data_IF_501018708600
#
_entry.id   IF_501018708600
#
_cell.length_a   1.000
_cell.length_b   1.000
_cell.length_c   1.000
_cell.angle_alpha   90.00
_cell.angle_beta   90.00
_cell.angle_gamma   90.00
#
_symmetry.space_group_name_H-M   'P 1'
#
loop_
_entity.id
_entity.type
_entity.pdbx_description
1 polymer ?
#
# COMPACT_ATOMS: atom_id res chain seq x y z
N UNK A 1 9.11 -6.82 17.22
CA UNK A 1 10.40 -6.41 16.21
C UNK A 1 9.51 -5.93 15.09
N UNK A 2 9.67 -5.21 14.33
CA UNK A 2 9.51 -5.37 12.47
C UNK A 2 11.14 -5.43 11.81
N UNK A 3 10.92 -6.39 10.49
CA UNK A 3 12.27 -6.88 9.54
C UNK A 3 11.02 -6.59 8.34
N UNK A 4 12.31 -6.06 7.41
CA UNK A 4 11.82 -6.21 5.96
C UNK A 4 12.90 -6.91 5.22
N UNK A 5 12.38 -8.28 4.02
CA UNK A 5 13.32 -8.51 3.14
C UNK A 5 12.81 -8.22 1.83
N UNK A 6 13.76 -7.77 0.58
CA UNK A 6 13.11 -7.65 -0.60
C UNK A 6 12.26 -9.11 -1.10
N UNK A 7 10.98 -8.71 -1.96
CA UNK A 7 10.40 -10.54 -1.80
C UNK A 7 11.19 -10.45 -3.66
N UNK A 8 11.11 -11.87 -3.65
CA UNK A 8 11.18 -12.67 -4.73
C UNK A 8 10.36 -12.35 -5.83
N UNK A 9 8.74 -11.75 -5.53
CA UNK A 9 7.66 -11.47 -6.26
C UNK A 9 8.20 -9.91 -6.52
N UNK A 10 8.69 -9.74 -7.89
CA UNK A 10 9.04 -8.09 -8.30
C UNK A 10 8.09 -7.03 -7.94
N UNK A 11 8.43 -6.03 -7.44
CA UNK A 11 7.23 -5.28 -6.60
C UNK A 11 6.81 -5.27 -5.47
N UNK A 12 7.67 -6.03 -4.93
CA UNK A 12 7.03 -6.54 -3.34
C UNK A 12 7.96 -6.35 -2.47
N UNK A 13 7.65 -6.68 -1.23
CA UNK A 13 8.52 -6.60 0.57
C UNK A 13 7.96 -7.62 1.32
N UNK A 14 8.71 -8.76 1.57
CA UNK A 14 8.06 -9.02 2.81
C UNK A 14 8.39 -9.07 3.94
N UNK A 15 7.67 -8.77 4.99
CA UNK A 15 7.87 -7.87 5.99
C UNK A 15 6.84 -9.09 7.06
N UNK A 16 7.32 -8.60 8.44
CA UNK A 16 7.22 -9.17 9.51
C UNK A 16 7.53 -8.47 10.71
N UNK A 17 6.15 -8.61 11.48
CA UNK A 17 5.99 -7.87 12.96
C UNK A 17 5.22 -8.69 13.88
N UNK A 18 6.33 -8.62 15.29
CA UNK A 18 5.97 -8.85 16.27
C UNK A 18 5.11 -7.71 17.23
N UNK A 19 4.11 -7.93 17.19
CA UNK A 19 3.32 -6.77 17.70
C UNK A 19 3.69 -6.60 19.46
N UNK A 20 3.97 -5.18 19.93
CA UNK A 20 4.07 -5.02 21.17
C UNK A 20 2.75 -4.93 21.78
N UNK A 21 1.80 -4.83 21.43
CA UNK A 21 0.32 -4.52 22.34
C UNK A 21 -0.13 -3.37 22.19
N UNK A 22 -1.26 -3.19 21.96
CA UNK A 22 -2.11 -1.27 22.10
C UNK A 22 -2.52 -1.10 20.59
N UNK A 23 -2.80 -0.28 20.82
CA UNK A 23 -3.17 0.50 19.11
C UNK A 23 -1.86 1.20 18.28
N UNK A 24 -1.63 0.76 17.12
CA UNK A 24 -1.00 1.41 16.25
C UNK A 24 -1.45 2.10 15.11
N UNK A 25 -1.04 3.16 14.31
CA UNK A 25 -1.74 3.90 13.16
C UNK A 25 -0.66 3.11 12.05
N UNK A 26 -1.50 2.41 10.96
CA UNK A 26 -0.72 2.31 10.02
C UNK A 26 -1.21 3.56 8.75
N UNK A 27 -0.54 4.68 8.16
CA UNK A 27 -0.58 5.23 7.51
C UNK A 27 -1.04 5.13 5.79
N UNK A 28 -1.29 5.93 5.15
CA UNK A 28 -1.63 5.82 3.73
C UNK A 28 -0.65 5.84 3.02
N UNK A 29 0.00 4.65 2.24
CA UNK A 29 0.98 4.49 1.42
C UNK A 29 0.78 4.24 -0.01
N UNK A 30 -0.46 3.73 -0.19
CA UNK A 30 -0.63 3.41 -1.49
C UNK A 30 -0.35 2.16 -1.74
N UNK A 31 -0.01 1.32 -1.14
CA UNK A 31 0.35 -0.33 -0.79
C UNK A 31 -1.30 -0.90 -0.74
N UNK A 32 -0.81 -2.34 -0.91
CA UNK A 32 -1.49 -3.01 -0.83
C UNK A 32 -1.32 -4.69 -0.04
N UNK A 33 -1.50 -4.91 0.93
CA UNK A 33 -1.23 -6.03 1.60
C UNK A 33 -1.81 -7.45 1.58
N UNK A 34 -1.18 -8.90 1.41
CA UNK A 34 -1.52 -10.20 2.38
C UNK A 34 -0.66 -10.54 3.33
N UNK A 35 -1.43 -10.22 4.57
CA UNK A 35 -1.06 -10.01 5.78
C UNK A 35 -1.58 -11.94 6.27
N UNK A 36 -0.38 -12.65 6.95
CA UNK A 36 -0.96 -13.56 7.61
C UNK A 36 -0.92 -13.45 9.08
N UNK A 37 -1.49 -13.88 10.02
CA UNK A 37 -2.07 -13.61 11.01
C UNK A 37 -2.79 -14.82 12.02
N UNK A 38 -2.46 -15.63 12.99
CA UNK A 38 -3.23 -16.17 13.51
C UNK A 38 -3.72 -17.92 12.28
N UNK A 39 -2.26 -17.98 11.77
CA UNK A 39 -3.26 -19.08 10.67
C UNK A 39 -4.02 -18.66 9.69
N UNK A 40 -4.31 -17.62 9.52
CA UNK A 40 -5.06 -17.13 8.24
C UNK A 40 -4.77 -15.89 7.87
N UNK A 41 -4.93 -15.54 6.34
CA UNK A 41 -3.98 -14.25 5.58
C UNK A 41 -5.72 -13.24 5.38
N UNK A 42 -5.59 -12.23 5.25
CA UNK A 42 -6.35 -10.90 5.59
C UNK A 42 -5.51 -10.61 4.29
N UNK A 43 -6.29 -9.72 3.18
CA UNK A 43 -6.32 -8.99 2.90
C UNK A 43 -6.37 -7.24 3.14
N UNK A 44 -5.22 -6.67 3.82
CA UNK A 44 -5.27 -5.03 3.30
C UNK A 44 -5.39 -4.65 2.14
N UNK A 45 -6.49 -3.74 2.09
CA UNK A 45 -6.73 -2.73 1.33
C UNK A 45 -6.00 -1.63 0.88
N UNK A 46 -6.24 -0.61 0.40
CA UNK A 46 -5.62 0.83 0.58
C UNK A 46 -5.91 1.68 1.26
N UNK A 47 -5.56 2.48 1.97
CA UNK A 47 -6.01 2.92 3.30
C UNK A 47 -5.93 4.72 2.68
N UNK A 48 -7.00 5.36 2.54
CA UNK A 48 -7.38 6.31 2.17
C UNK A 48 -7.67 7.74 3.28
N UNK A 49 -7.56 7.22 4.65
CA UNK A 49 -7.02 7.48 6.53
C UNK A 49 -6.34 6.55 7.18
N UNK A 50 -5.84 6.81 8.27
CA UNK A 50 -5.02 6.02 9.07
C UNK A 50 -5.79 4.59 9.59
N UNK A 51 -5.21 3.59 9.53
CA UNK A 51 -6.30 1.84 9.86
C UNK A 51 -5.77 2.34 11.31
N UNK A 52 -6.38 2.22 12.28
CA UNK A 52 -5.78 1.58 13.45
C UNK A 52 -5.92 0.02 13.63
N UNK A 53 -4.81 -0.37 13.86
CA UNK A 53 -4.52 -1.75 14.43
C UNK A 53 -4.71 -1.80 16.09
N UNK A 54 -5.07 -2.90 16.25
CA UNK A 54 -5.34 -3.24 17.52
C UNK A 54 -4.77 -5.15 17.80
N UNK A 55 -3.50 -4.86 17.88
CA UNK A 55 -2.93 -6.09 17.95
C UNK A 55 -2.19 -6.38 19.65
N UNK A 56 -2.80 -8.02 20.56
CA UNK A 56 -2.09 -8.04 21.66
C UNK A 56 -0.39 -8.19 21.42
N UNK A 57 0.18 -8.02 22.80
CA UNK A 57 1.66 -8.25 22.87
C UNK A 57 1.91 -9.74 22.47
N UNK A 58 2.83 -9.80 21.78
CA UNK A 58 3.05 -11.04 21.38
C UNK A 58 2.63 -11.47 19.64
N UNK A 59 1.24 -11.21 19.55
CA UNK A 59 0.87 -11.34 17.93
C UNK A 59 2.09 -11.06 16.83
N UNK A 60 2.35 -12.38 15.90
CA UNK A 60 3.25 -12.24 14.81
C UNK A 60 2.14 -12.38 13.70
N UNK A 61 2.74 -11.30 12.94
CA UNK A 61 2.31 -10.61 11.23
C UNK A 61 3.15 -10.96 10.42
N UNK A 62 2.87 -11.72 9.20
CA UNK A 62 3.99 -11.80 8.31
C UNK A 62 3.36 -11.01 7.03
N UNK A 63 3.48 -10.01 6.57
CA UNK A 63 2.90 -9.53 4.94
C UNK A 63 3.55 -9.85 3.87
N UNK A 64 2.73 -9.55 2.55
CA UNK A 64 3.78 -9.34 1.37
C UNK A 64 2.91 -8.02 1.04
N UNK A 65 4.02 -6.91 1.13
CA UNK A 65 3.39 -5.58 1.15
C UNK A 65 3.40 -5.14 -0.81
N UNK A 66 2.62 -5.41 -1.70
CA UNK A 66 2.97 -5.17 -2.99
C UNK A 66 3.05 -3.59 -3.25
N UNK A 67 4.18 -3.30 -4.35
CA UNK A 67 3.94 -2.01 -5.17
C UNK A 67 2.10 -1.30 -5.11
N UNK A 68 2.08 0.14 -5.18
CA UNK A 68 0.62 0.62 -5.78
C UNK A 68 0.32 0.22 -6.97
N UNK A 69 -0.91 -0.50 -6.55
CA UNK A 69 -1.88 -1.40 -7.77
C UNK A 69 -1.43 -2.46 -7.87
N UNK A 70 -0.55 -3.35 -7.53
CA UNK A 70 0.02 -4.77 -8.00
C UNK A 70 -0.81 -5.88 -7.51
N UNK A 71 -1.45 -5.58 -6.16
CA UNK A 71 -2.17 -6.66 -5.81
C UNK A 71 -3.54 -6.65 -6.56
N UNK A 72 -4.30 -5.56 -6.66
CA UNK A 72 -5.47 -5.88 -7.33
C UNK A 72 -5.83 -6.45 -8.59
N UNK A 73 -4.71 -6.40 -9.78
CA UNK A 73 -4.17 -7.67 -10.45
C UNK A 73 -4.18 -9.01 -10.41
N UNK A 74 -3.94 -9.34 -8.70
CA UNK A 74 -3.73 -10.65 -8.78
C UNK A 74 -4.91 -11.27 -7.80
N UNK A 75 -5.51 -10.61 -7.58
CA UNK A 75 -6.81 -10.65 -6.63
C UNK A 75 -8.07 -10.73 -7.68
N UNK A 76 -7.80 -9.97 -8.97
CA UNK A 76 -8.92 -9.68 -10.15
C UNK A 76 -10.07 -8.70 -9.41
N UNK A 77 -9.91 -8.27 -8.44
CA UNK A 77 -10.75 -7.74 -7.37
C UNK A 77 -10.34 -5.99 -7.58
N UNK A 78 -11.03 -5.09 -7.76
CA UNK A 78 -10.86 -3.60 -8.30
C UNK A 78 -10.41 -3.08 -6.70
N UNK A 79 -9.39 -2.41 -6.43
CA UNK A 79 -8.80 -1.71 -5.12
C UNK A 79 -10.24 -0.81 -4.75
N UNK A 80 -10.96 -0.27 -5.25
CA UNK A 80 -11.50 0.60 -4.50
C UNK A 80 -13.16 -0.11 -3.34
N UNK A 81 -12.86 -1.57 -3.91
CA UNK A 81 -13.94 -2.62 -3.57
C UNK A 81 -13.05 -2.87 -1.68
N UNK A 82 -12.06 -2.79 -1.65
CA UNK A 82 -11.29 -3.02 -0.68
C UNK A 82 -10.76 -1.32 0.10
N UNK A 83 -10.74 -0.78 0.26
CA UNK A 83 -10.48 0.96 -0.08
C UNK A 83 -10.44 0.89 1.65
N UNK A 84 -9.90 1.07 2.88
CA UNK A 84 -9.77 1.05 4.24
C UNK A 84 -10.62 -0.02 4.69
N UNK A 85 -10.53 -1.22 4.42
CA UNK A 85 -11.07 -2.49 4.63
C UNK A 85 -9.98 -3.08 5.30
N UNK A 86 -9.87 -4.52 5.84
CA UNK A 86 -9.32 -6.15 6.30
C UNK A 86 -10.52 -6.33 6.21
N UNK A 87 -10.25 -7.82 4.56
CA UNK A 87 -10.69 -8.78 4.35
C UNK A 87 -10.09 -10.61 4.85
N UNK A 88 -10.72 -11.48 4.93
CA UNK A 88 -10.38 -12.63 5.04
C UNK A 88 -9.84 -12.97 3.40
N UNK A 89 -9.15 -13.12 2.98
CA UNK A 89 -8.50 -13.69 1.97
C UNK A 89 -9.32 -14.65 0.58
N UNK A 90 -10.24 -15.54 1.73
CA UNK A 90 -11.08 -16.21 1.46
C UNK A 90 -12.60 -15.56 1.00
N UNK A 91 -12.79 -14.57 1.30
CA UNK A 91 -14.19 -13.98 1.41
C UNK A 91 -13.85 -12.99 -0.04
N UNK A 92 -12.36 -12.92 -0.59
CA UNK A 92 -12.12 -12.26 -1.84
C UNK A 92 -11.91 -13.09 -2.89
N UNK A 93 -11.40 -14.07 -2.45
CA UNK A 93 -11.02 -15.11 -3.68
C UNK A 93 -11.95 -16.97 -3.28
N UNK A 94 -12.91 -16.79 -3.57
CA UNK A 94 -13.52 -18.26 -3.55
C UNK A 94 -12.97 -19.48 -3.82
N UNK A 95 -12.11 -19.44 -4.91
CA UNK A 95 -11.55 -20.45 -5.87
C UNK A 95 -10.91 -21.67 -5.05
N UNK A 96 -11.13 -22.67 -5.57
CA UNK A 96 -10.49 -23.82 -4.85
C UNK A 96 -8.50 -23.72 -4.56
N UNK A 97 -7.71 -23.19 -5.78
CA UNK A 97 -6.07 -23.33 -5.31
C UNK A 97 -6.16 -22.02 -4.17
N UNK A 98 -7.05 -20.84 -4.16
CA UNK A 98 -6.72 -19.96 -2.62
C UNK A 98 -7.61 -20.90 -1.63
N UNK A 99 -8.52 -21.98 -1.11
CA UNK A 99 -8.83 -23.14 -0.78
C UNK A 99 -7.92 -24.09 0.16
N UNK A 100 -7.08 -24.42 -1.13
CA UNK A 100 -5.90 -25.24 -0.82
C UNK A 100 -4.32 -24.33 -0.44
N UNK A 101 -4.21 -23.04 -0.55
CA UNK A 101 -3.03 -22.06 -0.44
C UNK A 101 -3.14 -22.15 1.21
N UNK A 102 -4.73 -22.01 1.47
CA UNK A 102 -5.19 -21.06 2.98
C UNK A 102 -5.20 -22.74 3.88
N UNK A 103 -5.22 -23.27 3.66
CA UNK A 103 -5.23 -24.92 4.38
C UNK A 103 -3.65 -25.18 4.85
N UNK A 104 -2.82 -24.67 3.72
CA UNK A 104 -1.23 -25.11 3.94
C UNK A 104 -0.44 -23.83 4.66
N UNK A 105 -0.90 -22.65 4.16
CA UNK A 105 -0.10 -21.80 5.45
C UNK A 105 -0.54 -21.64 6.92
N UNK A 106 -1.79 -21.95 6.67
CA UNK A 106 -2.13 -21.96 8.24
C UNK A 106 -0.73 -22.52 9.52
N UNK A 107 -0.59 -23.38 8.94
CA UNK A 107 1.21 -23.97 10.08
C UNK A 107 2.51 -24.20 9.57
N UNK A 108 2.36 -23.09 8.64
CA UNK A 108 3.74 -22.76 7.62
C UNK A 108 4.93 -22.40 8.26
N UNK A 109 5.86 -22.92 8.47
CA UNK A 109 6.78 -22.18 9.26
C UNK A 109 7.47 -20.95 8.26
N UNK A 110 7.41 -20.71 7.20
CA UNK A 110 7.78 -19.91 6.47
C UNK A 110 6.51 -18.97 5.88
N UNK A 111 5.25 -18.30 6.39
CA UNK A 111 4.50 -17.55 5.67
C UNK A 111 4.43 -16.25 4.85
N UNK A 112 5.94 -16.18 4.56
CA UNK A 112 6.36 -15.04 4.20
C UNK A 112 6.77 -15.06 2.54
N UNK A 113 7.83 -16.77 2.49
CA UNK A 113 7.86 -17.77 1.25
C UNK A 113 6.35 -17.99 0.44
N UNK A 114 5.48 -18.64 1.04
CA UNK A 114 4.08 -18.68 1.06
C UNK A 114 3.14 -17.89 0.54
N UNK A 115 3.70 -16.83 1.02
CA UNK A 115 2.42 -15.80 0.50
C UNK A 115 3.11 -15.60 -1.38
N UNK A 116 4.50 -15.64 -1.25
CA UNK A 116 5.49 -15.21 -2.62
C UNK A 116 5.17 -16.21 -3.92
N UNK A 117 5.13 -17.59 -3.45
CA UNK A 117 4.22 -18.48 -4.14
C UNK A 117 3.12 -18.23 -4.46
N UNK A 118 2.45 -18.03 -3.58
CA UNK A 118 0.97 -17.13 -3.84
C UNK A 118 0.80 -16.57 -4.99
N UNK A 119 1.37 -15.74 -4.58
CA UNK A 119 1.08 -14.30 -5.72
C UNK A 119 1.89 -14.39 -7.07
N UNK A 120 2.95 -15.33 -7.08
CA UNK A 120 3.73 -15.79 -8.29
C UNK A 120 2.45 -17.15 -9.38
N UNK A 121 1.60 -17.63 -8.09
CA UNK A 121 0.68 -18.18 -8.72
C UNK A 121 -0.26 -17.56 -9.78
N UNK A 122 -0.75 -16.50 -8.70
CA UNK A 122 -1.99 -15.70 -9.33
C UNK A 122 -1.11 -15.04 -10.38
N UNK A 123 -0.03 -14.43 -9.97
CA UNK A 123 0.52 -13.60 -12.08
C UNK A 123 0.64 -14.56 -12.66
N UNK A 124 0.19 -15.74 -12.78
CA UNK A 124 0.76 -16.86 -13.86
C UNK A 124 -0.58 -17.52 -14.62
N UNK A 125 -1.29 -16.58 -13.44
CA UNK A 125 -2.91 -17.21 -13.92
C UNK A 125 -3.81 -16.42 -14.53
N UNK A 126 -3.42 -15.29 -13.96
CA UNK A 126 -4.20 -13.89 -14.37
C UNK A 126 -3.64 -13.23 -15.66
N UNK A 127 -4.45 -12.03 -16.00
CA UNK A 127 -4.04 -10.97 -17.01
C UNK A 127 -2.76 -10.70 -16.68
N UNK A 128 -1.92 -10.40 -18.04
CA UNK A 128 -0.90 -9.52 -17.75
C UNK A 128 -0.84 -7.97 -17.07
N UNK A 129 0.03 -7.62 -16.44
CA UNK A 129 -0.14 -6.28 -16.03
C UNK A 129 -0.48 -5.23 -16.49
N UNK A 130 -1.03 -4.14 -16.34
CA UNK A 130 -1.00 -2.75 -17.07
C UNK A 130 -0.01 -1.97 -17.41
N UNK A 131 0.81 -1.76 -17.94
CA UNK A 131 2.10 -1.09 -17.94
C UNK A 131 2.15 0.29 -17.46
N UNK A 132 0.72 0.58 -17.45
CA UNK A 132 0.92 2.39 -17.36
C UNK A 132 0.58 2.62 -15.73
N UNK A 133 0.47 1.05 -14.78
CA UNK A 133 0.33 1.38 -13.38
C UNK A 133 1.48 2.56 -13.06
N UNK A 134 2.71 1.53 -13.41
CA UNK A 134 3.96 2.10 -12.82
C UNK A 134 4.40 3.33 -13.33
N UNK A 135 3.80 4.03 -14.36
CA UNK A 135 3.75 5.26 -15.36
C UNK A 135 3.17 6.18 -14.65
N UNK A 136 1.72 6.23 -14.03
CA UNK A 136 1.60 7.12 -12.99
C UNK A 136 1.65 7.02 -11.82
N UNK A 137 2.29 6.34 -11.24
CA UNK A 137 2.85 6.18 -9.77
C UNK A 137 4.19 7.31 -10.05
N UNK A 138 5.07 6.63 -10.63
CA UNK A 138 5.82 7.49 -10.96
C UNK A 138 6.00 9.05 -11.68
N UNK A 139 4.98 9.24 -12.34
CA UNK A 139 4.79 10.83 -12.89
C UNK A 139 3.62 11.74 -11.52
N UNK A 140 2.73 10.74 -10.77
CA UNK A 140 2.36 11.59 -9.65
C UNK A 140 3.51 11.90 -8.47
N UNK A 141 5.02 11.31 -8.13
CA UNK A 141 6.13 10.67 -7.12
C UNK A 141 6.31 12.18 -7.92
N UNK A 142 6.30 12.50 -9.21
CA UNK A 142 7.39 13.82 -9.90
C UNK A 142 6.70 14.75 -9.85
N UNK A 143 5.32 14.94 -9.47
CA UNK A 143 4.05 16.02 -8.85
C UNK A 143 3.78 16.43 -10.43
N UNK A 144 3.70 15.60 -11.44
CA UNK A 144 2.97 15.54 -12.51
C UNK A 144 1.23 15.81 -11.91
N UNK A 145 0.61 16.79 -12.85
CA UNK A 145 -0.54 17.19 -12.92
C UNK A 145 -1.60 15.92 -13.37
N UNK A 146 -2.89 16.02 -12.93
CA UNK A 146 -3.45 14.74 -13.71
C UNK A 146 -3.61 14.88 -14.57
N UNK A 147 -3.93 16.12 -15.64
CA UNK A 147 -3.67 15.94 -17.31
C UNK A 147 -3.02 15.63 -17.52
N UNK A 148 -1.30 15.83 -17.21
CA UNK A 148 -0.28 15.45 -17.68
C UNK A 148 -0.02 13.98 -18.17
N UNK A 149 -0.05 13.56 -16.29
CA UNK A 149 -0.69 11.92 -16.08
C UNK A 149 -1.41 11.10 -17.27
N UNK A 150 -2.36 11.79 -17.44
CA UNK A 150 -3.60 11.19 -18.68
C UNK A 150 -2.98 11.59 -20.01
N UNK A 151 -2.31 12.29 -20.59
CA UNK A 151 -2.03 12.60 -22.11
C UNK A 151 -1.02 11.48 -21.96
N UNK A 152 0.43 11.42 -20.85
CA UNK A 152 1.30 10.79 -20.82
C UNK A 152 0.54 8.86 -20.93
N UNK A 153 -0.33 8.74 -20.51
CA UNK A 153 -0.51 7.70 -20.71
C UNK A 153 -1.60 7.14 -21.99
N UNK A 154 -2.06 8.46 -22.87
CA UNK A 154 -3.11 8.19 -24.03
C UNK A 154 -4.11 8.02 -23.27
N UNK A 155 -4.96 8.82 -22.33
CA UNK A 155 -6.21 8.55 -21.76
C UNK A 155 -6.46 10.00 -21.38
N UNK A 156 -8.00 10.19 -21.60
CA UNK A 156 -8.98 11.01 -20.72
C UNK A 156 -8.68 10.98 -19.85
N UNK A 157 -8.86 12.58 -18.58
CA UNK A 157 -9.30 12.44 -17.07
C UNK A 157 -9.66 11.57 -16.50
N UNK A 158 -11.23 11.29 -17.20
CA UNK A 158 -12.08 10.35 -16.53
C UNK A 158 -11.75 9.20 -16.89
N UNK A 159 -10.98 8.83 -17.54
CA UNK A 159 -10.45 7.16 -17.68
C UNK A 159 -9.31 6.77 -17.27
N UNK A 160 -8.23 7.99 -16.40
CA UNK A 160 -7.25 7.81 -15.73
C UNK A 160 -7.78 7.66 -14.55
N UNK A 161 -8.81 8.92 -13.93
CA UNK A 161 -9.87 8.55 -12.92
C UNK A 161 -10.77 7.06 -12.35
N UNK A 162 -11.01 6.74 -13.01
CA UNK A 162 -11.66 5.39 -13.33
C UNK A 162 -10.09 4.46 -13.10
N UNK A 163 -9.03 4.31 -13.53
CA UNK A 163 -8.29 3.60 -13.75
C UNK A 163 -7.79 3.52 -12.02
N UNK A 164 -7.72 4.58 -11.87
CA UNK A 164 -6.63 4.51 -10.38
C UNK A 164 -8.15 4.44 -9.45
N UNK A 165 -8.88 4.58 -9.57
CA UNK A 165 -9.87 3.83 -8.25
C UNK A 165 -9.98 2.36 -8.42
N UNK A 166 -10.01 1.38 -9.76
CA UNK A 166 -9.81 0.53 -9.93
C UNK A 166 -8.37 0.11 -9.39
N UNK A 167 -7.28 0.76 -9.42
CA UNK A 167 -6.13 -0.16 -9.16
C UNK A 167 -5.53 0.65 -7.85
N UNK A 168 -5.57 1.76 -7.46
CA UNK A 168 -5.37 2.47 -6.13
C UNK A 168 -6.48 2.54 -4.78
N UNK A 169 -7.31 1.93 -5.49
CA UNK A 169 -8.85 2.79 -4.30
C UNK A 169 -9.57 4.04 -4.47
N UNK A 170 -8.66 4.73 -4.91
CA UNK A 170 -8.88 6.18 -5.39
C UNK A 170 -8.58 7.36 -6.08
N UNK A 171 -8.89 8.05 -7.00
CA UNK A 171 -8.66 9.06 -7.85
C UNK A 171 -7.25 9.79 -7.76
N UNK A 172 -6.87 9.70 -8.79
CA UNK A 172 -5.21 10.33 -8.75
C UNK A 172 -4.98 11.01 -7.79
N UNK A 173 -5.54 12.38 -7.78
CA UNK A 173 -5.38 13.49 -6.49
C UNK A 173 -5.25 12.80 -5.48
N UNK A 174 -6.21 11.75 -5.16
CA UNK A 174 -5.60 11.27 -3.37
C UNK A 174 -4.44 10.26 -3.63
N UNK A 175 -4.31 9.92 -4.46
CA UNK A 175 -2.76 9.04 -4.92
C UNK A 175 -1.80 10.10 -4.93
N UNK A 176 -1.86 11.07 -5.45
CA UNK A 176 -0.29 12.30 -5.41
C UNK A 176 -0.35 12.95 -4.62
N UNK A 177 -1.33 12.86 -3.69
CA UNK A 177 -1.16 13.36 -1.78
C UNK A 177 -0.75 12.17 -1.16
N UNK A 178 -0.98 10.94 -1.28
CA UNK A 178 -0.22 10.18 -0.61
C UNK A 178 1.09 10.01 -0.42
N UNK A 179 1.07 9.81 -2.24
CA UNK A 179 2.83 9.58 -2.66
C UNK A 179 3.68 10.74 -2.35
N UNK A 180 3.01 12.44 -2.02
CA UNK A 180 3.43 13.36 -1.34
C UNK A 180 4.62 13.23 -0.24
N UNK A 181 3.11 12.96 0.42
CA UNK A 181 3.38 12.81 2.33
C UNK A 181 4.49 11.70 2.53
N UNK A 182 4.50 10.32 1.63
CA UNK A 182 5.03 9.74 1.78
C UNK A 182 6.58 9.84 1.73
N UNK A 183 6.58 10.28 0.45
CA UNK A 183 8.16 11.28 -0.21
C UNK A 183 8.59 12.35 1.32
N UNK A 184 7.83 12.93 1.81
CA UNK A 184 8.20 14.26 2.95
C UNK A 184 8.86 13.43 4.02
N UNK A 185 7.71 12.02 4.75
CA UNK A 185 8.22 11.33 5.61
C UNK A 185 9.42 10.52 5.05
N UNK A 186 10.14 9.79 3.91
CA UNK A 186 11.18 9.14 3.45
C UNK A 186 12.22 10.03 3.72
N UNK A 187 12.06 11.54 3.82
CA UNK A 187 13.15 12.35 3.56
C UNK A 187 13.68 13.16 5.28
N UNK A 188 12.35 13.09 5.67
CA UNK A 188 12.60 13.55 7.43
C UNK A 188 13.36 12.31 7.94
N UNK A 189 13.54 10.81 7.76
CA UNK A 189 14.95 10.27 8.37
C UNK A 189 15.54 10.67 7.92
N UNK A 190 16.25 11.28 7.19
CA UNK A 190 17.36 12.19 6.83
C UNK A 190 17.99 13.47 7.49
N UNK A 191 18.84 14.74 8.48
CA UNK A 191 19.26 15.23 8.47
C UNK A 191 18.57 16.53 7.99
N UNK A 192 18.06 16.65 7.24
CA UNK A 192 17.22 18.01 6.59
C UNK A 192 16.27 18.79 7.41
N UNK A 193 15.90 19.71 7.31
CA UNK A 193 15.32 20.52 7.60
C UNK A 193 13.55 20.02 7.27
N UNK A 194 12.81 20.33 8.03
CA UNK A 194 11.80 20.05 7.77
C UNK A 194 10.89 20.96 6.14
N UNK A 195 11.41 22.66 6.29
CA UNK A 195 11.09 22.76 5.32
C UNK A 195 11.87 22.72 4.00
N UNK A 196 12.74 22.45 4.12
CA UNK A 196 13.33 21.60 2.97
C UNK A 196 12.83 19.93 2.30
N UNK A 197 12.53 19.35 3.28
CA UNK A 197 11.63 18.03 3.27
C UNK A 197 10.77 18.57 2.61
N UNK A 198 9.67 19.53 2.94
CA UNK A 198 8.53 19.93 2.46
C UNK A 198 8.54 19.94 0.58
N UNK A 199 9.75 21.36 0.23
CA UNK A 199 9.96 21.36 -0.94
C UNK A 199 10.69 20.70 -1.88
N UNK A 200 11.35 19.63 -1.34
CA UNK A 200 12.03 18.13 -2.02
C UNK A 200 10.54 17.59 -2.32
N UNK A 201 9.64 17.39 -1.46
CA UNK A 201 8.70 16.73 -1.56
C UNK A 201 7.14 17.11 -3.00
N UNK A 202 7.43 18.78 -3.06
CA UNK A 202 6.27 19.07 -3.78
C UNK A 202 5.47 20.04 -2.77
N UNK A 203 5.55 20.29 -1.48
CA UNK A 203 4.66 21.24 -0.88
C UNK A 203 5.07 22.55 -0.91
N UNK A 204 4.72 23.49 -1.29
CA UNK A 204 4.36 24.91 -1.26
C UNK A 204 5.36 25.53 -0.34
N UNK A 205 5.16 25.06 0.96
CA UNK A 205 5.81 25.67 1.83
C UNK A 205 5.81 24.44 3.24
N UNK A 206 6.17 24.42 4.22
CA UNK A 206 6.10 24.21 5.47
C UNK A 206 4.73 23.88 6.28
N UNK A 207 4.40 24.81 5.95
CA UNK A 207 2.95 25.24 6.56
C UNK A 207 1.52 24.04 5.76
N UNK A 208 1.61 24.31 4.58
CA UNK A 208 0.74 23.07 3.50
C UNK A 208 1.17 21.82 4.27
N UNK A 209 2.55 21.08 4.08
CA UNK A 209 3.34 19.99 4.78
C UNK A 209 2.37 19.94 5.85
N UNK A 210 2.10 20.63 6.87
CA UNK A 210 1.13 20.35 8.22
C UNK A 210 0.20 19.97 8.09
N UNK A 211 -0.68 20.83 7.39
CA UNK A 211 -2.03 20.78 7.32
C UNK A 211 -2.31 19.84 6.86
N UNK A 212 -1.24 19.46 5.30
CA UNK A 212 -1.65 18.03 4.01
C UNK A 212 -2.05 16.46 5.26
N UNK A 213 -0.40 16.73 6.16
CA UNK A 213 -0.09 15.71 6.93
C UNK A 213 -1.09 15.34 8.46
N UNK A 214 -1.65 16.62 8.68
CA UNK A 214 -3.05 16.46 9.30
C UNK A 214 -4.38 16.05 8.93
N UNK A 215 -4.46 16.70 7.46
CA UNK A 215 -5.80 16.23 6.86
C UNK A 215 -5.65 14.53 6.37
N UNK A 216 -4.69 14.07 6.34
CA UNK A 216 -4.02 13.27 5.73
C UNK A 216 -4.36 11.70 6.30
N UNK A 217 -3.61 12.47 7.81
CA UNK A 217 -3.77 11.56 8.58
C UNK A 217 -3.96 11.60 10.44
N UNK A 218 -4.43 12.62 10.82
CA UNK A 218 -4.89 12.96 12.03
C UNK A 218 -3.82 14.00 12.66
N UNK A 219 -2.63 13.72 12.32
CA UNK A 219 -1.62 14.22 12.96
C UNK A 219 -0.78 15.52 12.37
N UNK A 220 0.28 15.80 12.78
CA UNK A 220 1.20 17.20 12.47
C UNK A 220 2.15 16.47 11.85
N UNK A 221 3.27 16.80 10.89
CA UNK A 221 4.52 16.13 9.95
C UNK A 221 5.17 16.09 11.24
N UNK A 222 5.24 16.72 12.21
CA UNK A 222 6.54 16.82 13.56
C UNK A 222 6.41 15.21 14.11
N UNK A 223 5.00 15.23 14.30
CA UNK A 223 4.59 14.07 15.19
C UNK A 223 4.56 12.66 14.67
N UNK A 224 4.44 12.68 13.31
CA UNK A 224 4.80 11.08 12.47
C UNK A 224 6.35 10.88 12.37
N UNK A 225 7.06 11.92 12.26
CA UNK A 225 8.67 11.69 12.13
C UNK A 225 9.33 11.40 13.56
N UNK A 226 8.52 11.67 15.03
CA UNK A 226 9.16 11.20 16.21
C UNK A 226 8.32 9.58 16.96
N UNK A 227 7.89 9.39 16.16
CA UNK A 227 6.79 8.20 16.39
C UNK A 227 7.24 6.84 15.52
#
# INVERSE_FOLDING_TARGET
MYTERRSVFPGAVVWQKTAPGGAAAILPDGCMDLIWMDGDVVVAGPDSRPYVTRGREGDRYVGLRCSPGTLPDLLGTPAEELTNLRVPLAEVLSDRATTEFLGRIADDADPGRALEEFARSRRLLGPPPDSRIPVIVRLLEQQASVREVADRIGVGERQLHRLCRRQFGYGPKMLARILRLQSALGLAGSSIPAAQAAGMAGFADQAHLIREAHDLTGRTFGQLVTA
#
